data_IF_676564032925
#
_entry.id   IF_676564032925
#
_cell.length_a   1.000
_cell.length_b   1.000
_cell.length_c   1.000
_cell.angle_alpha   90.00
_cell.angle_beta   90.00
_cell.angle_gamma   90.00
#
_symmetry.space_group_name_H-M   'P 1'
#
loop_
_entity.id
_entity.type
_entity.pdbx_description
1 polymer ?
#
# COMPACT_ATOMS: atom_id res chain seq x y z
N UNK A 1 9.72 -8.66 -22.22
CA UNK A 1 8.37 -8.50 -23.22
C UNK A 1 7.03 -8.44 -23.05
N UNK A 2 6.73 -7.28 -23.52
CA UNK A 2 5.58 -6.91 -23.00
C UNK A 2 4.09 -7.78 -23.78
N UNK A 3 3.82 -8.92 -22.42
CA UNK A 3 2.59 -9.58 -22.88
C UNK A 3 1.17 -9.10 -23.10
N UNK A 4 0.51 -9.72 -23.99
CA UNK A 4 -0.69 -8.76 -24.78
C UNK A 4 -1.60 -8.91 -23.79
N UNK A 5 -2.43 -8.14 -23.04
CA UNK A 5 -2.81 -7.92 -22.12
C UNK A 5 -4.36 -9.00 -22.07
N UNK A 6 -4.45 -10.14 -21.31
CA UNK A 6 -5.75 -11.26 -21.14
C UNK A 6 -7.21 -9.59 -21.10
N UNK A 7 -8.09 -10.45 -21.65
CA UNK A 7 -9.43 -9.45 -22.12
C UNK A 7 -10.36 -9.61 -21.26
N UNK A 8 -10.48 -9.66 -19.52
CA UNK A 8 -11.65 -9.44 -19.23
C UNK A 8 -11.64 -8.55 -18.57
N UNK A 9 -12.94 -7.76 -19.71
CA UNK A 9 -12.98 -6.08 -19.60
C UNK A 9 -14.39 -6.11 -18.41
N UNK A 10 -14.52 -4.76 -17.96
CA UNK A 10 -15.49 -4.87 -16.49
C UNK A 10 -16.65 -5.51 -16.68
N UNK A 11 -17.14 -6.29 -16.34
CA UNK A 11 -17.93 -6.98 -16.08
C UNK A 11 -17.86 -8.16 -14.44
N UNK A 12 -18.38 -7.31 -13.41
CA UNK A 12 -18.74 -7.47 -12.10
C UNK A 12 -20.11 -8.55 -12.18
N UNK A 13 -20.10 -9.66 -11.50
CA UNK A 13 -20.92 -10.65 -10.96
C UNK A 13 -22.46 -9.78 -10.92
N UNK A 14 -23.58 -9.95 -11.33
CA UNK A 14 -24.79 -9.14 -11.55
C UNK A 14 -25.05 -8.72 -9.91
N UNK A 15 -24.85 -9.56 -8.75
CA UNK A 15 -25.26 -9.30 -7.94
C UNK A 15 -24.14 -8.15 -6.67
N UNK A 16 -23.21 -7.75 -7.59
CA UNK A 16 -22.64 -6.80 -6.93
C UNK A 16 -22.11 -5.62 -8.12
N UNK A 17 -23.10 -5.52 -8.75
CA UNK A 17 -23.31 -4.29 -9.57
C UNK A 17 -23.92 -3.08 -9.06
N UNK A 18 -24.99 -3.25 -8.33
CA UNK A 18 -25.57 -1.80 -7.34
C UNK A 18 -24.43 -1.89 -6.37
N UNK A 19 -23.74 -2.65 -5.47
CA UNK A 19 -22.96 -2.37 -4.39
C UNK A 19 -21.53 -1.21 -4.81
N UNK A 20 -21.23 -1.81 -6.30
CA UNK A 20 -19.93 -1.12 -6.45
C UNK A 20 -20.34 0.14 -6.91
N UNK A 21 -21.74 0.48 -7.62
CA UNK A 21 -21.98 1.74 -8.31
C UNK A 21 -22.36 2.44 -6.87
N UNK A 22 -22.77 2.25 -5.46
CA UNK A 22 -23.05 2.63 -4.28
C UNK A 22 -21.47 3.26 -3.69
N UNK A 23 -20.53 2.32 -3.31
CA UNK A 23 -19.11 2.75 -3.02
C UNK A 23 -18.50 3.98 -4.11
N UNK A 24 -18.79 3.25 -5.40
CA UNK A 24 -18.05 4.94 -6.74
C UNK A 24 -18.88 6.10 -5.92
N UNK A 25 -20.23 6.38 -5.89
CA UNK A 25 -20.97 7.56 -5.69
C UNK A 25 -20.30 8.13 -4.65
N UNK A 26 -19.92 7.21 -3.68
CA UNK A 26 -19.67 7.80 -2.20
C UNK A 26 -18.03 8.50 -2.24
N UNK A 27 -17.15 7.44 -3.41
CA UNK A 27 -15.99 8.28 -3.55
C UNK A 27 -16.33 9.21 -4.00
N UNK A 28 -16.67 9.34 -5.27
CA UNK A 28 -16.99 10.45 -5.98
C UNK A 28 -17.47 11.77 -5.14
N UNK A 29 -18.42 11.59 -3.69
CA UNK A 29 -18.90 12.64 -3.05
C UNK A 29 -18.18 13.04 -1.94
N UNK A 30 -17.17 11.67 -1.51
CA UNK A 30 -16.41 12.29 -0.40
C UNK A 30 -14.55 12.23 0.00
N UNK A 31 -14.38 11.95 -1.25
CA UNK A 31 -12.95 11.99 -1.77
C UNK A 31 -12.10 13.21 -2.02
N UNK A 32 -11.06 13.72 -1.55
CA UNK A 32 -10.45 14.84 -2.06
C UNK A 32 -10.96 15.88 -2.20
N UNK A 33 -11.83 16.43 -0.94
CA UNK A 33 -12.88 17.85 -1.72
C UNK A 33 -12.85 17.99 -3.14
N UNK A 34 -13.81 16.99 -3.44
CA UNK A 34 -13.92 16.86 -4.79
C UNK A 34 -12.76 16.67 -6.00
N UNK A 35 -11.75 16.57 -5.55
CA UNK A 35 -10.14 16.17 -6.69
C UNK A 35 -10.12 14.52 -6.37
N UNK A 36 -10.72 13.92 -6.38
CA UNK A 36 -10.28 12.29 -6.98
C UNK A 36 -9.76 12.07 -8.03
N UNK A 37 -10.23 12.97 -9.46
CA UNK A 37 -9.40 12.59 -10.30
C UNK A 37 -8.30 13.38 -10.19
N UNK A 38 -7.71 14.40 -9.69
CA UNK A 38 -6.66 15.46 -9.68
C UNK A 38 -5.46 14.93 -8.68
N UNK A 39 -5.58 13.79 -7.71
CA UNK A 39 -4.89 13.34 -6.74
C UNK A 39 -4.37 11.91 -7.81
N UNK A 40 -2.66 12.64 -8.01
CA UNK A 40 -1.70 11.71 -8.42
C UNK A 40 -1.07 11.30 -7.45
N UNK A 41 -1.22 10.96 -6.27
CA UNK A 41 -0.53 9.82 -5.57
C UNK A 41 -1.17 8.31 -4.76
N UNK A 42 -2.18 7.77 -5.89
CA UNK A 42 -2.42 6.67 -5.30
C UNK A 42 -1.43 5.11 -5.42
N UNK A 43 -1.70 4.44 -4.78
CA UNK A 43 -0.99 3.30 -5.31
C UNK A 43 -1.05 3.09 -6.42
N UNK A 44 -1.84 2.89 -7.25
CA UNK A 44 -2.19 3.08 -9.06
C UNK A 44 -0.92 4.04 -9.38
N UNK A 45 -0.95 5.62 -9.23
CA UNK A 45 -0.11 6.22 -9.81
C UNK A 45 1.37 5.88 -9.84
N UNK A 46 1.89 5.08 -8.36
CA UNK A 46 3.02 4.91 -7.99
C UNK A 46 3.21 3.75 -9.04
N UNK A 47 2.53 2.66 -8.72
CA UNK A 47 2.70 1.52 -9.48
C UNK A 47 3.33 1.88 -11.05
N UNK A 48 2.42 2.44 -11.50
CA UNK A 48 2.21 3.13 -13.28
C UNK A 48 3.71 3.93 -13.24
N UNK A 49 4.03 5.15 -12.06
CA UNK A 49 5.55 5.76 -12.49
C UNK A 49 6.38 4.36 -12.33
N UNK A 50 6.42 3.88 -11.85
CA UNK A 50 7.88 2.47 -11.24
C UNK A 50 7.72 1.43 -12.50
N UNK A 51 7.13 1.50 -13.45
CA UNK A 51 6.85 0.39 -14.02
C UNK A 51 6.45 -0.87 -13.98
N UNK A 52 5.47 -1.37 -12.65
CA UNK A 52 5.28 -2.36 -12.20
C UNK A 52 6.00 -2.77 -11.17
N UNK A 53 6.71 -1.67 -10.02
CA UNK A 53 6.72 -1.87 -8.79
C UNK A 53 6.79 -1.21 -7.34
N UNK A 54 6.70 -1.17 -6.54
CA UNK A 54 7.17 -0.47 -4.88
C UNK A 54 8.41 -0.50 -4.69
N UNK A 55 8.87 0.91 -4.00
CA UNK A 55 9.81 1.01 -2.95
C UNK A 55 9.30 1.10 -1.87
N UNK A 56 9.98 0.68 -1.14
CA UNK A 56 9.12 0.88 0.62
C UNK A 56 10.30 1.41 1.62
N UNK A 57 10.14 2.05 2.23
CA UNK A 57 11.19 2.49 3.31
C UNK A 57 10.46 2.09 5.00
N UNK A 58 11.03 1.35 5.66
CA UNK A 58 10.65 1.30 6.95
C UNK A 58 11.01 2.11 8.14
N UNK A 59 9.93 2.07 9.02
CA UNK A 59 9.67 3.44 9.84
C UNK A 59 9.71 2.19 11.49
N UNK A 60 10.97 1.72 12.19
CA UNK A 60 10.88 1.19 13.07
C UNK A 60 10.64 2.20 14.02
N UNK A 61 9.55 2.31 14.90
CA UNK A 61 9.61 3.37 15.81
C UNK A 61 8.57 2.41 16.99
N UNK A 62 10.19 1.70 17.30
CA UNK A 62 10.23 0.67 18.84
C UNK A 62 11.75 1.32 19.61
N UNK A 63 11.26 1.03 20.27
CA UNK A 63 12.64 0.41 21.66
C UNK A 63 13.45 -0.43 21.13
N UNK A 64 13.10 -2.11 20.15
CA UNK A 64 13.00 -2.69 20.37
C UNK A 64 14.39 -3.05 19.44
N UNK A 65 15.32 -3.87 19.67
CA UNK A 65 16.41 -4.40 18.65
C UNK A 65 15.65 -5.53 17.56
N UNK A 66 16.00 -5.56 16.14
CA UNK A 66 15.72 -5.85 14.81
C UNK A 66 16.94 -6.75 14.82
N UNK A 67 16.89 -7.41 13.90
CA UNK A 67 18.27 -8.57 13.26
C UNK A 67 17.48 -8.56 11.88
N UNK A 68 18.96 -8.84 11.12
CA UNK A 68 19.07 -9.32 9.68
C UNK A 68 17.90 -10.09 9.48
N UNK A 69 18.00 -11.18 10.05
CA UNK A 69 16.62 -12.28 9.60
C UNK A 69 15.34 -11.55 9.82
N UNK A 70 14.83 -10.75 10.99
CA UNK A 70 13.63 -9.89 11.22
C UNK A 70 13.40 -8.96 10.15
N UNK A 71 14.32 -8.13 9.37
CA UNK A 71 14.42 -7.50 8.49
C UNK A 71 14.04 -8.00 7.26
N UNK A 72 14.59 -9.32 6.85
CA UNK A 72 14.19 -9.63 5.98
C UNK A 72 12.89 -10.61 5.98
N UNK A 73 12.41 -11.17 6.87
CA UNK A 73 11.08 -11.11 6.94
C UNK A 73 9.86 -10.26 7.27
N UNK A 74 10.20 -9.07 7.41
CA UNK A 74 9.24 -8.00 7.40
C UNK A 74 9.28 -7.64 5.93
N UNK A 75 10.40 -8.00 5.62
CA UNK A 75 10.14 -7.40 3.54
C UNK A 75 9.39 -8.87 2.67
N UNK A 76 9.83 -10.01 3.44
CA UNK A 76 9.06 -10.95 2.73
C UNK A 76 7.37 -11.05 2.98
N UNK A 77 7.04 -10.76 4.74
CA UNK A 77 6.38 -10.45 4.56
C UNK A 77 5.20 -9.23 3.93
N UNK A 78 5.52 -8.42 3.89
CA UNK A 78 5.16 -7.03 3.54
C UNK A 78 4.80 -7.31 1.17
N UNK A 79 5.81 -8.03 1.28
CA UNK A 79 5.39 -8.37 -0.30
C UNK A 79 4.55 -9.52 -0.71
N UNK A 80 4.41 -10.30 0.11
CA UNK A 80 3.17 -11.51 0.24
C UNK A 80 1.66 -10.76 0.30
N UNK A 81 1.44 -9.92 1.23
CA UNK A 81 0.45 -8.97 1.63
C UNK A 81 0.27 -7.95 0.33
N UNK A 82 1.09 -7.48 -0.24
CA UNK A 82 0.96 -6.70 -1.10
C UNK A 82 0.31 -7.52 -2.78
N UNK A 83 1.69 -8.76 -2.92
CA UNK A 83 0.80 -9.57 -3.71
C UNK A 83 -0.66 -10.38 -3.69
N UNK A 84 -0.81 -10.40 -2.92
CA UNK A 84 -2.66 -10.80 -2.71
C UNK A 84 -3.51 -9.61 -3.58
N UNK A 85 -2.95 -8.32 -2.93
CA UNK A 85 -3.84 -7.71 -3.61
C UNK A 85 -3.54 -7.10 -5.19
N UNK A 86 -2.59 -7.72 -5.35
CA UNK A 86 -2.01 -7.20 -6.94
C UNK A 86 -2.56 -8.17 -8.33
N UNK A 87 -2.46 -9.75 -7.14
CA UNK A 87 -2.57 -10.82 -7.93
C UNK A 87 -4.51 -11.03 -8.42
N UNK A 88 -5.18 -10.22 -7.58
CA UNK A 88 -6.44 -10.14 -8.40
C UNK A 88 -6.33 -9.03 -9.52
N UNK A 89 -5.49 -8.17 -9.40
CA UNK A 89 -5.84 -7.37 -10.91
C UNK A 89 -5.42 -8.57 -12.22
N UNK A 90 -4.31 -9.26 -11.74
CA UNK A 90 -3.86 -10.02 -12.86
C UNK A 90 -4.21 -10.54 -13.96
N UNK A 91 -3.98 -9.80 -15.23
CA UNK A 91 -5.67 -10.50 -16.44
C UNK A 91 -6.50 -8.96 -16.75
N UNK A 92 -7.24 -8.18 -15.68
CA UNK A 92 -8.38 -7.51 -16.04
C UNK A 92 -7.96 -6.33 -16.13
N UNK A 93 -8.72 -5.77 -17.55
CA UNK A 93 -9.40 -5.00 -17.97
C UNK A 93 -8.01 -3.73 -18.29
N UNK A 94 -7.08 -4.43 -19.33
CA UNK A 94 -6.35 -4.02 -19.66
C UNK A 94 -4.90 -3.23 -18.31
N UNK A 95 -4.94 -3.92 -17.39
CA UNK A 95 -4.30 -3.82 -16.04
C UNK A 95 -2.57 -4.49 -16.90
N UNK A 96 -1.90 -3.88 -17.03
CA UNK A 96 -0.47 -4.32 -17.64
C UNK A 96 0.68 -5.01 -17.16
N UNK A 97 0.61 -5.27 -15.34
CA UNK A 97 1.51 -6.17 -14.86
C UNK A 97 0.63 -7.52 -14.51
N UNK A 98 2.03 -8.23 -14.75
CA UNK A 98 1.37 -9.97 -13.89
C UNK A 98 2.58 -10.18 -12.74
N UNK A 99 3.12 -9.14 -12.36
CA UNK A 99 3.59 -9.44 -11.22
C UNK A 99 3.97 -7.32 -10.45
N UNK A 100 4.09 -7.08 -9.28
CA UNK A 100 4.76 -6.13 -8.97
C UNK A 100 5.19 -6.20 -7.78
N UNK A 101 6.89 -6.36 -7.62
CA UNK A 101 7.46 -6.55 -7.10
C UNK A 101 7.38 -5.73 -5.78
N UNK A 102 7.97 -6.27 -4.51
CA UNK A 102 8.06 -5.20 -3.64
C UNK A 102 9.67 -5.22 -2.49
N UNK A 103 10.05 -3.86 -2.68
CA UNK A 103 11.39 -3.49 -2.91
C UNK A 103 11.80 -2.51 -1.00
N UNK A 104 11.99 -3.47 -0.01
CA UNK A 104 12.85 -2.40 0.92
C UNK A 104 13.65 -2.14 0.78
N UNK A 105 13.65 -0.66 0.21
CA UNK A 105 15.16 0.34 0.19
C UNK A 105 15.75 0.68 1.29
N UNK A 106 14.99 1.35 2.23
CA UNK A 106 15.46 2.35 3.12
C UNK A 106 15.00 1.38 4.70
N UNK A 107 15.79 1.69 5.89
CA UNK A 107 15.48 1.80 7.31
C UNK A 107 15.23 3.00 7.86
N UNK A 108 14.12 3.66 8.85
CA UNK A 108 14.95 4.46 10.16
C UNK A 108 14.86 4.33 11.47
N UNK A 109 15.29 4.48 11.99
CA UNK A 109 15.45 4.24 13.42
C UNK A 109 15.70 5.76 14.05
N UNK A 110 15.48 5.42 15.81
CA UNK A 110 16.17 6.32 16.80
C UNK A 110 17.42 5.91 17.08
N UNK A 111 18.24 4.91 17.24
CA UNK A 111 19.30 4.55 17.67
C UNK A 111 19.78 3.69 16.25
N UNK A 112 21.08 3.80 15.76
CA UNK A 112 21.37 2.97 15.12
C UNK A 112 22.10 1.38 15.79
N UNK A 113 21.91 1.24 17.04
CA UNK A 113 22.15 0.04 17.54
C UNK A 113 20.97 -0.93 18.03
N UNK A 114 19.28 -0.40 17.60
CA UNK A 114 18.39 -1.06 17.34
C UNK A 114 18.85 -2.12 16.11
N UNK A 115 19.26 -1.76 14.65
CA UNK A 115 19.64 -2.91 14.20
C UNK A 115 20.97 -3.56 14.01
N UNK A 116 20.66 -4.67 14.22
CA UNK A 116 21.76 -5.74 14.85
C UNK A 116 21.97 -6.38 13.44
N UNK A 117 22.24 -5.57 12.64
CA UNK A 117 23.00 -5.58 11.45
C UNK A 117 24.09 -4.67 10.84
N UNK A 118 24.92 -4.77 10.08
CA UNK A 118 25.95 -3.82 9.41
C UNK A 118 26.41 -3.60 7.96
N UNK A 119 25.33 -4.71 7.02
CA UNK A 119 25.53 -4.66 5.90
C UNK A 119 25.26 -2.99 4.98
N UNK A 120 25.07 -2.78 3.90
CA UNK A 120 25.00 -1.92 3.68
C UNK A 120 23.40 -2.36 2.41
N UNK A 121 22.80 -3.07 2.22
CA UNK A 121 21.74 -3.67 1.16
C UNK A 121 20.53 -2.59 1.58
N UNK A 122 20.48 -1.69 2.24
CA UNK A 122 19.07 -0.75 2.07
C UNK A 122 19.96 0.62 3.04
N UNK A 123 19.45 1.97 2.60
CA UNK A 123 19.74 2.78 3.30
C UNK A 123 19.24 3.35 4.48
N UNK A 124 20.27 3.70 5.20
CA UNK A 124 19.82 3.44 7.26
C UNK A 124 19.85 5.26 7.59
N UNK A 125 18.49 5.95 8.32
CA UNK A 125 18.56 7.28 8.87
C UNK A 125 18.34 7.07 9.90
N UNK A 126 19.11 7.60 11.07
CA UNK A 126 19.15 7.36 12.35
C UNK A 126 18.71 8.60 12.81
N UNK A 127 18.44 8.95 13.51
CA UNK A 127 17.92 9.97 14.54
C UNK A 127 17.02 11.02 13.55
N UNK A 128 16.51 10.71 13.03
CA UNK A 128 15.52 11.61 11.99
C UNK A 128 14.39 11.47 12.45
N UNK A 129 13.87 12.50 13.35
CA UNK A 129 12.79 12.32 13.57
C UNK A 129 11.61 13.52 13.06
N UNK A 130 10.11 12.93 12.55
CA UNK A 130 9.02 13.86 12.31
C UNK A 130 7.78 13.09 13.26
N UNK A 131 6.75 13.71 13.44
CA UNK A 131 5.44 13.46 13.83
C UNK A 131 5.84 12.10 14.98
N UNK A 132 6.95 12.74 16.07
CA UNK A 132 7.76 11.50 17.23
C UNK A 132 8.05 10.45 16.52
N UNK A 133 7.83 10.22 15.26
CA UNK A 133 8.25 8.73 14.46
C UNK A 133 9.85 9.26 13.90
N UNK A 134 10.85 7.81 13.55
CA UNK A 134 11.82 8.05 13.33
C UNK A 134 11.35 8.28 11.56
N UNK A 135 12.25 8.78 10.37
CA UNK A 135 11.53 9.43 9.21
C UNK A 135 12.92 9.01 8.58
N UNK A 136 12.14 8.62 7.39
CA UNK A 136 12.92 7.76 6.07
C UNK A 136 12.95 9.73 5.29
N UNK A 137 14.10 9.66 4.25
CA UNK A 137 14.53 10.68 3.69
C UNK A 137 13.32 11.77 2.99
N UNK A 138 12.43 12.44 3.35
CA UNK A 138 11.28 13.60 2.81
C UNK A 138 11.84 13.51 1.35
N UNK A 139 13.04 14.13 1.20
CA UNK A 139 13.68 14.28 -0.47
C UNK A 139 13.03 13.21 -1.09
N UNK A 140 13.49 11.81 -0.45
CA UNK A 140 13.28 10.36 -1.49
C UNK A 140 11.84 9.94 -1.22
N UNK A 141 10.88 10.53 -0.32
CA UNK A 141 9.40 10.21 -0.02
C UNK A 141 8.46 10.32 -1.43
N UNK A 142 8.01 9.29 -1.95
CA UNK A 142 6.87 10.20 -2.99
C UNK A 142 5.88 10.66 -2.41
N UNK A 143 5.09 11.03 -1.24
CA UNK A 143 4.40 10.89 -0.63
C UNK A 143 4.64 13.31 -0.67
N UNK A 144 6.12 13.25 0.02
CA UNK A 144 6.71 14.67 -0.40
C UNK A 144 6.97 14.98 -1.55
N UNK A 145 6.65 14.41 -2.69
CA UNK A 145 7.36 14.55 -4.30
C UNK A 145 6.40 13.77 -5.39
N UNK A 146 4.81 14.09 -5.06
CA UNK A 146 3.94 13.58 -5.46
C UNK A 146 3.87 13.99 -7.01
N UNK A 147 4.49 14.81 -7.83
CA UNK A 147 5.05 14.56 -9.31
C UNK A 147 5.70 13.62 -9.78
N UNK A 148 6.14 12.92 -8.73
CA UNK A 148 7.27 11.45 -9.41
C UNK A 148 8.76 12.22 -9.51
N UNK A 149 8.72 13.75 -9.30
CA UNK A 149 10.08 14.14 -9.90
C UNK A 149 10.94 14.05 -8.22
N UNK A 150 12.25 13.49 -8.05
CA UNK A 150 13.20 13.83 -6.99
C UNK A 150 14.11 14.49 -6.59
N UNK A 151 13.94 15.81 -6.98
CA UNK A 151 15.50 16.85 -7.38
C UNK A 151 16.01 16.87 -6.18
N UNK A 152 15.64 16.86 -5.52
CA UNK A 152 16.44 16.82 -3.63
C UNK A 152 16.36 15.52 -3.09
N UNK A 153 16.35 13.99 -3.70
CA UNK A 153 16.95 13.25 -3.26
C UNK A 153 18.25 12.58 -3.77
N UNK A 154 18.85 12.45 -2.58
CA UNK A 154 20.57 11.76 -3.13
C UNK A 154 20.04 10.84 -3.69
N UNK A 155 21.19 10.75 -4.92
CA UNK A 155 20.92 9.42 -6.01
C UNK A 155 19.42 9.39 -6.90
N UNK A 156 18.89 10.58 -6.95
CA UNK A 156 17.66 10.60 -7.76
C UNK A 156 16.51 9.86 -7.45
N UNK A 157 15.86 9.88 -8.83
CA UNK A 157 14.69 8.86 -8.52
C UNK A 157 15.00 7.20 -8.70
N UNK A 158 16.38 6.59 -8.75
CA UNK A 158 16.98 5.49 -8.41
C UNK A 158 16.84 5.08 -7.04
N UNK A 159 16.92 6.43 -6.20
CA UNK A 159 16.95 6.21 -4.54
C UNK A 159 15.45 6.66 -3.74
N UNK A 160 14.59 6.89 -4.83
CA UNK A 160 13.14 6.94 -3.92
C UNK A 160 12.29 5.67 -3.02
N UNK A 161 11.69 5.93 -2.35
CA UNK A 161 10.52 5.24 -1.90
C UNK A 161 9.23 5.60 -2.54
N UNK A 162 7.78 5.07 -2.52
CA UNK A 162 6.84 4.92 -2.89
C UNK A 162 6.12 5.00 -1.66
N UNK A 163 6.42 4.20 -0.49
CA UNK A 163 5.63 3.92 0.32
C UNK A 163 6.05 3.83 1.79
N UNK A 164 5.96 3.92 2.92
CA UNK A 164 6.61 4.00 4.34
C UNK A 164 5.80 2.91 4.96
N UNK A 165 6.67 1.84 5.77
CA UNK A 165 5.63 0.97 6.49
C UNK A 165 6.02 1.35 7.85
N UNK A 166 5.29 2.10 8.87
CA UNK A 166 5.59 2.30 10.25
C UNK A 166 5.49 1.36 10.87
N UNK A 167 6.07 1.05 11.68
CA UNK A 167 6.36 -0.31 12.69
C UNK A 167 6.56 0.33 14.42
N UNK A 168 5.48 0.53 15.08
CA UNK A 168 4.98 1.66 15.99
C UNK A 168 4.96 0.74 17.28
N UNK A 169 5.92 0.92 18.43
CA UNK A 169 5.59 0.39 19.60
C UNK A 169 3.83 0.78 20.24
N UNK A 170 3.36 -0.33 20.53
CA UNK A 170 1.81 0.06 21.18
C UNK A 170 0.96 0.89 20.27
N UNK A 171 0.73 0.84 19.35
CA UNK A 171 -0.01 1.38 18.24
C UNK A 171 -1.51 0.54 18.11
N UNK A 172 -2.35 1.11 18.57
CA UNK A 172 -4.12 -0.02 18.02
C UNK A 172 -4.32 0.27 16.91
N UNK A 173 -4.94 -0.80 16.24
CA UNK A 173 -5.35 -0.91 15.35
C UNK A 173 -4.19 -0.67 13.83
N UNK A 174 -4.50 0.41 12.82
CA UNK A 174 -3.91 0.64 11.67
C UNK A 174 -4.74 1.44 11.09
N UNK A 175 -3.20 2.13 10.09
CA UNK A 175 -3.51 3.60 9.38
C UNK A 175 -3.03 3.49 8.08
N UNK A 176 -3.62 3.57 7.03
CA UNK A 176 -3.28 3.28 5.32
C UNK A 176 -3.54 4.42 4.94
N UNK A 177 -2.61 4.59 3.41
CA UNK A 177 -2.94 5.82 2.93
C UNK A 177 -1.82 5.50 1.49
N UNK A 178 -1.75 6.92 0.77
CA UNK A 178 -0.68 7.20 -0.20
C UNK A 178 0.46 6.99 0.24
N UNK A 179 0.41 7.09 1.47
CA UNK A 179 1.85 7.54 2.03
C UNK A 179 2.62 6.02 2.87
N UNK A 180 1.85 5.13 2.63
CA UNK A 180 1.93 3.82 2.66
C UNK A 180 1.68 3.68 4.33
N UNK A 181 1.17 2.13 5.00
CA UNK A 181 1.05 1.66 6.18
C UNK A 181 1.56 2.17 7.68
N UNK A 182 0.78 2.22 8.88
CA UNK A 182 1.22 2.02 10.01
C UNK A 182 0.36 1.12 10.69
N UNK A 183 1.27 0.07 11.67
CA UNK A 183 0.68 -0.46 13.08
C UNK A 183 1.52 -0.76 13.62
N UNK A 184 0.75 -1.29 14.81
CA UNK A 184 1.68 -1.86 16.54
C UNK A 184 2.71 -2.76 15.70
N UNK A 185 3.72 -2.57 16.02
CA UNK A 185 4.91 -3.65 15.47
C UNK A 185 5.06 -4.70 16.20
N UNK A 186 3.70 -4.85 17.25
CA UNK A 186 3.58 -6.09 17.97
C UNK A 186 2.88 -6.94 17.32
N UNK A 187 1.79 -6.22 16.91
CA UNK A 187 0.92 -7.30 15.70
C UNK A 187 1.57 -7.87 14.18
N UNK A 188 2.41 -7.05 13.71
CA UNK A 188 3.42 -7.23 12.59
C UNK A 188 3.93 -8.30 12.76
N UNK A 189 4.69 -7.98 13.94
CA UNK A 189 6.07 -9.26 14.40
C UNK A 189 5.56 -10.57 14.90
N UNK A 190 4.33 -10.39 15.47
CA UNK A 190 3.54 -11.50 15.69
C UNK A 190 2.43 -12.08 14.66
N UNK A 191 2.52 -11.96 13.86
CA UNK A 191 2.34 -12.21 12.27
C UNK A 191 2.41 -12.05 10.82
N UNK A 192 4.06 -12.66 11.33
CA UNK A 192 5.11 -12.27 9.93
C UNK A 192 5.15 -13.96 8.96
N UNK A 193 4.22 -14.74 9.67
CA UNK A 193 4.07 -16.11 8.97
C UNK A 193 2.40 -16.00 8.59
N UNK A 194 0.97 -15.08 8.99
CA UNK A 194 0.01 -15.32 8.91
C UNK A 194 0.12 -15.38 7.09
N UNK A 195 -0.63 -16.53 6.95
CA UNK A 195 -1.34 -16.24 5.72
C UNK A 195 -1.65 -14.72 5.48
N UNK A 196 -3.36 -14.45 5.98
CA UNK A 196 -3.35 -13.02 6.16
C UNK A 196 -3.33 -12.13 7.48
N UNK A 197 -2.43 -11.03 6.88
CA UNK A 197 -1.95 -10.79 8.07
C UNK A 197 -3.52 -9.33 7.78
N UNK A 198 -4.37 -9.32 8.27
CA UNK A 198 -5.97 -8.51 8.43
C UNK A 198 -5.25 -7.13 8.36
N UNK A 199 -4.99 -6.71 9.34
CA UNK A 199 -4.76 -5.08 9.17
C UNK A 199 -4.11 -4.69 8.29
N UNK A 200 -3.09 -5.49 7.99
CA UNK A 200 -1.71 -4.65 6.75
C UNK A 200 -2.93 -5.09 5.21
N UNK A 201 -3.45 -6.23 5.31
CA UNK A 201 -4.01 -6.02 4.15
C UNK A 201 -5.92 -4.87 4.18
N UNK A 202 -6.23 -4.33 4.88
CA UNK A 202 -7.01 -3.35 5.02
C UNK A 202 -6.16 -2.07 4.98
N UNK A 203 -5.39 -2.06 5.37
CA UNK A 203 -4.45 -0.55 5.17
C UNK A 203 -3.86 -0.63 3.82
N UNK A 204 -3.25 -1.31 3.54
CA UNK A 204 -2.91 -1.55 1.85
C UNK A 204 -4.50 -1.29 0.83
N UNK A 205 -5.53 -1.62 1.34
CA UNK A 205 -6.54 -1.27 0.89
C UNK A 205 -6.91 0.22 0.42
N UNK A 206 -6.54 0.83 1.36
CA UNK A 206 -6.62 2.61 1.55
C UNK A 206 -5.32 3.21 0.82
N UNK A 207 -4.53 2.43 0.44
CA UNK A 207 -3.12 3.09 -0.74
C UNK A 207 -3.74 3.18 -1.76
N UNK A 208 -5.07 2.08 -2.40
CA UNK A 208 -5.22 1.85 -3.50
C UNK A 208 -7.04 2.59 -3.70
N UNK A 209 -6.37 3.45 -3.01
CA UNK A 209 -8.42 4.25 -2.54
C UNK A 209 -9.79 3.82 -1.85
N UNK A 210 -9.18 2.43 -1.65
CA UNK A 210 -10.23 2.00 -1.10
C UNK A 210 -11.00 2.51 0.35
N UNK A 211 -12.33 2.59 0.24
CA UNK A 211 -12.77 3.30 1.55
C UNK A 211 -12.83 2.65 2.89
N UNK A 212 -13.14 3.36 3.92
CA UNK A 212 -13.51 2.57 5.41
C UNK A 212 -14.77 2.75 5.36
N UNK A 213 -15.99 1.69 5.98
CA UNK A 213 -17.27 1.43 6.23
C UNK A 213 -17.34 1.53 8.13
N UNK A 214 -16.82 2.23 8.28
CA UNK A 214 -17.57 2.48 9.79
C UNK A 214 -18.92 2.85 9.93
N UNK A 215 -19.17 4.33 9.10
CA UNK A 215 -20.84 4.74 9.27
C UNK A 215 -21.71 4.37 7.99
N UNK A 216 -21.36 3.30 7.09
CA UNK A 216 -21.94 3.59 6.45
C UNK A 216 -22.11 1.84 5.78
N UNK A 217 -22.40 1.38 4.75
CA UNK A 217 -22.26 0.40 3.60
C UNK A 217 -23.32 -0.43 3.05
N UNK A 218 -22.75 -0.66 1.65
CA UNK A 218 -23.11 -1.05 0.71
C UNK A 218 -24.63 -2.12 0.29
N UNK A 219 -26.00 -1.47 -0.15
CA UNK A 219 -26.92 -2.51 0.27
C UNK A 219 -26.28 -3.94 -0.66
N UNK A 220 -26.73 -5.20 -0.11
CA UNK A 220 -26.83 -6.22 -0.76
C UNK A 220 -25.18 -7.25 -0.75
N UNK A 221 -24.39 -6.73 -0.18
CA UNK A 221 -23.20 -7.32 0.36
C UNK A 221 -22.46 -6.88 1.66
N UNK A 222 -21.78 -8.20 2.19
CA UNK A 222 -21.18 -8.14 3.72
C UNK A 222 -20.10 -9.03 4.13
N UNK A 223 -19.61 -8.67 4.60
CA UNK A 223 -17.78 -9.33 5.13
C UNK A 223 -16.90 -9.49 4.05
N UNK A 224 -16.72 -8.00 4.36
CA UNK A 224 -15.58 -7.85 3.13
C UNK A 224 -14.57 -7.00 4.02
N UNK A 225 -13.17 -6.97 3.97
CA UNK A 225 -11.84 -6.84 4.72
C UNK A 225 -12.01 -4.77 5.19
N UNK A 226 -12.78 -4.60 3.76
CA UNK A 226 -12.44 -2.81 3.94
C UNK A 226 -13.62 -2.12 4.84
N UNK A 227 -14.23 -3.15 5.37
CA UNK A 227 -15.43 -3.27 6.54
C UNK A 227 -14.67 -3.75 7.59
N UNK A 228 -13.56 -2.87 8.61
CA UNK A 228 -12.82 -3.46 9.55
C UNK A 228 -13.63 -4.11 10.20
N UNK A 229 -13.16 -5.86 10.55
CA UNK A 229 -13.32 -6.56 11.66
C UNK A 229 -14.22 -7.30 11.25
N UNK A 230 -15.07 -7.29 9.88
CA UNK A 230 -16.15 -8.45 8.85
C UNK A 230 -16.03 -8.96 8.32
N UNK A 231 -14.28 -9.38 7.76
CA UNK A 231 -13.76 -10.17 7.09
C UNK A 231 -11.86 -10.23 7.74
N UNK A 232 -11.69 -11.56 7.76
CA UNK A 232 -10.09 -11.84 7.67
C UNK A 232 -9.01 -11.50 6.43
N UNK A 233 -9.75 -11.94 5.28
CA UNK A 233 -8.81 -11.81 3.94
C UNK A 233 -9.84 -10.95 3.06
N UNK A 234 -9.07 -10.65 1.52
CA UNK A 234 -9.67 -10.08 0.56
C UNK A 234 -10.57 -11.00 0.19
N UNK A 235 -11.88 -10.59 0.00
CA UNK A 235 -12.74 -11.21 -0.29
C UNK A 235 -13.29 -10.83 -1.85
N UNK A 236 -14.57 -11.47 -2.84
CA UNK A 236 -14.48 -10.91 -3.70
C UNK A 236 -15.44 -9.79 -3.92
N UNK A 237 -15.76 -9.10 -2.89
CA UNK A 237 -15.95 -7.70 -2.73
C UNK A 237 -15.10 -6.96 -2.94
N UNK A 238 -13.94 -7.00 -2.06
CA UNK A 238 -13.06 -6.31 -1.87
C UNK A 238 -11.94 -5.89 -2.99
N UNK A 239 -12.02 -7.12 -3.95
CA UNK A 239 -11.30 -7.58 -5.65
C UNK A 239 -11.82 -6.67 -6.13
N UNK A 240 -13.10 -6.70 -6.50
CA UNK A 240 -14.12 -6.14 -7.30
C UNK A 240 -14.25 -4.48 -7.19
N UNK A 241 -14.10 -3.77 -5.96
CA UNK A 241 -13.99 -3.09 -5.49
C UNK A 241 -12.54 -2.03 -5.80
N UNK A 242 -11.29 -2.61 -5.96
CA UNK A 242 -9.96 -2.66 -6.75
C UNK A 242 -10.36 -2.40 -7.80
N UNK A 243 -10.65 -3.26 -8.48
CA UNK A 243 -11.32 -3.38 -10.15
C UNK A 243 -12.02 -2.33 -10.39
N UNK A 244 -12.20 -1.52 -9.68
CA UNK A 244 -13.45 -0.73 -10.03
C UNK A 244 -12.48 1.00 -10.07
N UNK A 245 -12.16 0.70 -8.81
CA UNK A 245 -11.10 1.92 -8.79
C UNK A 245 -10.16 1.96 -10.32
N UNK A 246 -9.55 0.74 -10.53
CA UNK A 246 -8.67 0.61 -11.54
C UNK A 246 -9.93 1.05 -13.50
N UNK A 247 -10.89 0.71 -13.21
CA UNK A 247 -11.84 1.23 -14.15
C UNK A 247 -11.75 2.89 -14.54
N UNK A 248 -11.70 3.28 -13.71
CA UNK A 248 -12.02 4.39 -13.79
C UNK A 248 -11.03 5.90 -13.64
N UNK A 249 -9.59 5.15 -13.06
CA UNK A 249 -7.99 5.50 -13.32
C UNK A 249 -7.84 5.10 -14.52
N UNK A 250 -7.92 3.91 -15.01
CA UNK A 250 -6.72 3.52 -16.00
C UNK A 250 -6.81 4.12 -17.73
N UNK A 251 -7.60 5.31 -17.76
CA UNK A 251 -7.62 5.75 -19.04
C UNK A 251 -6.62 6.86 -18.62
N UNK A 252 -5.97 7.64 -17.21
CA UNK A 252 -5.15 8.50 -17.08
C UNK A 252 -3.49 7.95 -17.30
N UNK A 253 -3.24 6.50 -17.68
CA UNK A 253 -2.29 5.66 -17.63
C UNK A 253 -2.55 5.15 -19.16
N UNK A 254 -3.20 6.11 -20.23
CA UNK A 254 -3.35 5.45 -21.86
C UNK A 254 -4.07 3.37 -22.02
N UNK A 255 -5.02 3.18 -21.14
CA UNK A 255 -6.15 2.31 -21.22
C UNK A 255 -7.16 1.94 -20.96
#
# INVERSE_FOLDING_TARGET
TPTTPPTSGWNPPAHLVTPLNQVWQHVEQTYNNGNLYGFRNYGWDQVMANGGYLNFCVRWDSSATVTATQRDQIHATLARQYKKWMDVMVGHNAWPYTNVPIRVVGWAVRDRNQLQWTDNSVDIYVNNIRENAPQCSEPCGRFFNQNGQYPNCPGGAARHYDQSLWLTDGFGGGAGGDWGQRMGREYFMANLNAENMTILLHEIGHTFGLDDFYDWTPSGVGGFIMKAGSASSITEFDAWMLRDWWRHLKSRYGY
#
